data_IF_801795988244
#
_entry.id   IF_801795988244
#
_cell.length_a   1.000
_cell.length_b   1.000
_cell.length_c   1.000
_cell.angle_alpha   90.00
_cell.angle_beta   90.00
_cell.angle_gamma   90.00
#
_symmetry.space_group_name_H-M   'P 1'
#
loop_
_entity.id
_entity.type
_entity.pdbx_description
1 polymer ?
#
# COMPACT_ATOMS: atom_id res chain seq x y z
N UNK A 1 14.96 15.44 -18.00
CA UNK A 1 15.11 14.11 -17.75
C UNK A 1 15.10 14.13 -16.27
N UNK A 2 13.87 14.51 -15.67
CA UNK A 2 14.46 15.17 -14.03
C UNK A 2 13.07 13.84 -13.16
N UNK A 3 14.38 12.65 -13.08
CA UNK A 3 13.57 11.81 -11.53
C UNK A 3 14.37 12.65 -10.58
N UNK A 4 13.07 12.94 -9.34
CA UNK A 4 13.73 12.62 -7.96
C UNK A 4 12.75 11.46 -7.83
N UNK A 5 13.47 10.90 -7.21
CA UNK A 5 13.98 10.63 -5.85
C UNK A 5 13.32 10.57 -4.33
N UNK A 6 13.59 9.08 -4.35
CA UNK A 6 13.29 8.31 -2.86
C UNK A 6 13.33 9.76 -1.84
N UNK A 7 12.68 10.32 -1.30
CA UNK A 7 12.65 11.24 -0.02
C UNK A 7 11.61 11.28 1.10
N UNK A 8 11.12 10.54 2.22
CA UNK A 8 10.79 11.54 3.21
C UNK A 8 9.30 10.56 3.34
N UNK A 9 8.87 10.71 4.51
CA UNK A 9 9.24 9.81 6.11
C UNK A 9 8.59 9.04 6.64
N UNK A 10 9.21 7.78 6.98
CA UNK A 10 8.62 7.23 8.57
C UNK A 10 9.21 7.66 9.34
N UNK A 11 8.04 8.43 10.09
CA UNK A 11 8.17 9.39 10.82
C UNK A 11 7.30 8.57 12.11
N UNK A 12 6.95 7.48 12.25
CA UNK A 12 6.16 7.26 13.56
C UNK A 12 7.18 6.96 15.07
N UNK A 13 7.03 8.43 15.42
CA UNK A 13 7.65 7.82 17.01
C UNK A 13 6.66 6.83 17.75
N UNK A 14 7.33 6.44 18.93
CA UNK A 14 6.94 5.15 19.76
C UNK A 14 5.86 5.83 20.78
N UNK A 15 5.24 5.64 20.21
CA UNK A 15 3.81 5.40 20.77
C UNK A 15 2.99 4.39 20.42
N UNK A 16 2.69 3.42 21.44
CA UNK A 16 2.12 1.55 21.23
C UNK A 16 0.53 2.15 20.56
N UNK A 17 0.24 2.21 19.45
CA UNK A 17 -0.75 2.45 18.89
C UNK A 17 -1.22 1.23 18.30
N UNK A 18 -2.18 0.19 18.40
CA UNK A 18 -2.35 -0.92 18.01
C UNK A 18 -2.32 -0.53 16.09
N UNK A 19 -1.50 -0.22 15.73
CA UNK A 19 -1.36 -0.03 14.09
C UNK A 19 -2.04 -1.58 13.58
N UNK A 20 -3.33 -1.66 13.06
CA UNK A 20 -3.45 -2.66 12.44
C UNK A 20 -2.08 -3.31 11.15
N UNK A 21 -1.84 -4.61 11.39
CA UNK A 21 -1.11 -5.55 10.53
C UNK A 21 -1.74 -5.15 9.19
N UNK A 22 -2.38 -4.96 9.33
CA UNK A 22 -2.91 -4.65 7.73
C UNK A 22 -2.26 -3.11 7.00
N UNK A 23 -2.68 -2.31 7.82
CA UNK A 23 -1.77 -0.91 7.37
C UNK A 23 -0.26 -1.06 7.45
N UNK A 24 0.64 -1.58 7.83
CA UNK A 24 1.96 -2.08 8.00
C UNK A 24 2.13 -2.85 6.74
N UNK A 25 1.69 -4.31 6.49
CA UNK A 25 1.57 -4.77 5.28
C UNK A 25 0.92 -3.68 3.96
N UNK A 26 0.43 -3.00 3.97
CA UNK A 26 0.01 -1.83 2.92
C UNK A 26 0.78 -0.54 2.91
N UNK A 27 1.62 -0.21 3.38
CA UNK A 27 2.70 0.05 3.70
C UNK A 27 4.07 -0.22 2.97
N UNK A 28 4.33 -1.26 3.42
CA UNK A 28 5.34 -1.99 2.81
C UNK A 28 4.98 -2.97 1.18
N UNK A 29 3.79 -3.02 0.77
CA UNK A 29 3.30 -3.18 -0.43
C UNK A 29 3.38 -1.81 -1.61
N UNK A 30 3.07 -0.76 -1.62
CA UNK A 30 3.20 0.33 -2.00
C UNK A 30 4.49 0.81 -2.13
N UNK A 31 5.39 0.54 -0.98
CA UNK A 31 6.42 1.25 -1.21
C UNK A 31 7.53 0.25 -2.13
N UNK A 32 7.19 -1.02 -2.30
CA UNK A 32 7.39 -1.99 -3.11
C UNK A 32 8.07 -1.41 -4.63
N UNK A 33 9.23 -1.77 -5.03
CA UNK A 33 9.09 -1.45 -6.63
C UNK A 33 9.13 -2.54 -7.38
N UNK A 34 9.14 -3.65 -7.29
CA UNK A 34 8.17 -4.87 -7.97
C UNK A 34 6.59 -4.66 -8.08
N UNK A 35 5.69 -3.99 -7.43
CA UNK A 35 4.36 -3.90 -6.97
C UNK A 35 3.91 -1.96 -7.59
N UNK A 36 5.14 -1.36 -8.48
CA UNK A 36 4.67 0.03 -8.63
C UNK A 36 4.02 0.12 -9.62
N UNK A 37 4.55 -0.97 -10.25
CA UNK A 37 3.51 -1.00 -11.77
C UNK A 37 1.90 -1.41 -11.47
N UNK A 38 1.53 -1.68 -10.56
CA UNK A 38 -0.05 -1.82 -10.31
C UNK A 38 -0.34 -1.03 -9.02
N UNK A 39 0.47 -1.10 -7.84
CA UNK A 39 0.14 0.31 -6.96
C UNK A 39 1.67 1.29 -6.77
N UNK A 40 1.06 2.49 -6.66
CA UNK A 40 2.20 3.13 -6.55
C UNK A 40 1.99 4.27 -5.61
N UNK A 41 2.74 4.97 -4.91
CA UNK A 41 2.63 6.56 -4.11
C UNK A 41 2.06 7.43 -5.35
N UNK A 42 1.34 8.63 -5.19
CA UNK A 42 1.20 9.37 -5.85
C UNK A 42 2.45 10.29 -5.54
N UNK A 43 3.03 11.49 -6.31
CA UNK A 43 4.20 12.09 -5.93
C UNK A 43 4.23 13.09 -4.43
N UNK A 44 2.65 13.21 -3.86
CA UNK A 44 2.93 13.49 -2.63
C UNK A 44 3.36 13.05 -1.58
N UNK A 45 3.32 11.34 -1.75
CA UNK A 45 3.19 11.00 -0.68
C UNK A 45 2.06 10.73 0.27
N UNK A 46 0.91 11.21 0.54
CA UNK A 46 -0.08 11.25 1.06
C UNK A 46 -1.33 10.57 0.25
N UNK A 47 -1.10 9.92 -0.45
CA UNK A 47 -1.83 8.56 -1.29
C UNK A 47 -1.23 7.89 -2.52
N UNK A 48 -2.04 6.64 -2.26
CA UNK A 48 -1.61 5.66 -3.21
C UNK A 48 -2.60 5.48 -4.51
N UNK A 49 -2.44 4.90 -5.60
CA UNK A 49 -3.19 4.43 -6.45
C UNK A 49 -2.95 2.96 -7.05
N UNK A 50 -4.04 2.30 -7.28
CA UNK A 50 -4.11 1.08 -8.06
C UNK A 50 -4.41 1.46 -9.26
N UNK A 51 -3.74 0.43 -10.31
CA UNK A 51 -3.79 0.10 -11.30
C UNK A 51 -4.50 -1.18 -11.83
N UNK A 52 -4.85 -1.30 -12.64
CA UNK A 52 -5.30 -2.54 -13.03
C UNK A 52 -5.77 -3.61 -11.76
N UNK A 53 -6.74 -3.23 -11.37
CA UNK A 53 -7.93 -3.68 -10.17
C UNK A 53 -7.56 -5.36 -10.51
N UNK A 54 -7.99 -5.64 -11.65
CA UNK A 54 -8.08 -7.19 -11.74
C UNK A 54 -6.62 -7.84 -11.66
N UNK A 55 -6.04 -7.56 -12.26
CA UNK A 55 -4.14 -8.26 -11.91
C UNK A 55 -3.61 -7.57 -10.54
N UNK A 56 -4.29 -6.47 -9.83
CA UNK A 56 -3.44 -6.09 -8.26
C UNK A 56 -3.97 -7.46 -7.49
N UNK A 57 -5.23 -7.73 -7.80
CA UNK A 57 -5.97 -8.60 -7.14
C UNK A 57 -5.59 -10.08 -6.95
N UNK A 58 -5.16 -10.53 -8.66
CA UNK A 58 -5.00 -12.11 -8.56
C UNK A 58 -3.58 -11.77 -8.26
N UNK A 59 -2.46 -10.95 -8.32
CA UNK A 59 -0.87 -11.25 -8.20
C UNK A 59 -0.30 -10.25 -7.44
N UNK A 60 -0.74 -9.62 -6.86
CA UNK A 60 -0.25 -8.53 -5.92
C UNK A 60 -1.02 -9.16 -4.33
N UNK A 61 -2.63 -9.13 -3.95
CA UNK A 61 -3.35 -9.24 -2.98
C UNK A 61 -2.50 -10.91 -2.49
N UNK A 62 -3.07 -11.93 -2.94
CA UNK A 62 -2.17 -13.11 -2.86
C UNK A 62 -0.99 -13.23 -2.06
N UNK A 63 -0.27 -12.19 -2.42
CA UNK A 63 1.36 -12.40 -1.74
C UNK A 63 1.70 -11.56 -0.46
N UNK A 64 0.76 -10.72 -0.31
CA UNK A 64 0.82 -10.18 1.09
C UNK A 64 -0.69 -10.09 2.09
N UNK A 65 -1.66 -10.53 0.93
CA UNK A 65 -2.92 -11.13 2.30
C UNK A 65 -3.38 -12.89 1.66
N UNK A 66 -4.20 -13.27 3.10
CA UNK A 66 -5.08 -14.35 2.77
C UNK A 66 -6.03 -14.83 1.69
N UNK A 67 -6.34 -13.64 0.78
CA UNK A 67 -7.54 -13.03 -0.28
C UNK A 67 -7.15 -12.43 -1.42
N UNK A 68 -7.54 -12.72 -2.17
CA UNK A 68 -6.78 -12.37 -3.78
C UNK A 68 -8.35 -11.04 -3.94
N UNK A 69 -9.35 -10.95 -3.01
CA UNK A 69 -10.51 -9.50 -3.10
C UNK A 69 -10.56 -8.54 -2.97
N UNK A 70 -10.54 -7.56 -3.88
CA UNK A 70 -10.23 -6.16 -4.02
C UNK A 70 -11.60 -5.82 -2.98
N UNK A 71 -12.66 -6.16 -2.67
CA UNK A 71 -13.61 -5.45 -2.07
C UNK A 71 -13.54 -5.98 -0.65
N UNK A 72 -12.49 -6.64 -0.03
CA UNK A 72 -11.86 -7.30 1.58
C UNK A 72 -10.68 -6.30 1.68
N UNK A 73 -10.32 -5.77 0.67
CA UNK A 73 -9.31 -5.23 0.57
C UNK A 73 -9.50 -3.35 1.22
N UNK A 74 -10.44 -3.14 -0.05
CA UNK A 74 -10.87 -1.54 0.56
C UNK A 74 -11.60 -2.00 1.71
N UNK A 75 -12.24 -2.69 2.03
CA UNK A 75 -13.18 -2.70 3.46
C UNK A 75 -12.01 -2.60 4.83
N UNK A 76 -11.25 -3.17 4.13
CA UNK A 76 -9.81 -3.19 5.65
C UNK A 76 -9.46 -1.91 5.77
N UNK A 77 -9.12 -1.05 4.55
CA UNK A 77 -9.05 0.58 4.63
C UNK A 77 -10.02 1.02 5.09
N UNK A 78 -10.76 0.99 4.84
CA UNK A 78 -12.66 1.82 5.58
C UNK A 78 -12.59 1.23 6.93
N UNK A 79 -12.07 0.66 7.59
CA UNK A 79 -11.94 -0.19 8.92
C UNK A 79 -11.25 0.15 9.85
N UNK A 80 -9.86 0.80 9.31
CA UNK A 80 -8.48 1.13 9.62
C UNK A 80 -8.67 2.34 10.11
N UNK A 81 -9.47 3.54 9.35
CA UNK A 81 -9.79 4.68 9.69
C UNK A 81 -10.53 4.96 11.18
#
# INVERSE_FOLDING_TARGET
MDGPGAAAAAGAGPGASNVPAFLTKLWTLVEDPDTDSLICWSPSGSSFHVFDQGQFSKEVLPKYFKHNNMASFVRQLNMCE
#
